data_IF_580400658909
#
_entry.id   IF_580400658909
#
_cell.length_a   1.000
_cell.length_b   1.000
_cell.length_c   1.000
_cell.angle_alpha   90.00
_cell.angle_beta   90.00
_cell.angle_gamma   90.00
#
_symmetry.space_group_name_H-M   'P 1'
#
loop_
_entity.id
_entity.type
_entity.pdbx_description
1 polymer ?
#
# COMPACT_ATOMS: atom_id res chain seq x y z
N UNK A 1 -57.61 -12.58 21.59
CA UNK A 1 -56.50 -12.53 20.25
C UNK A 1 -55.52 -11.79 20.07
N UNK A 2 -54.15 -12.36 19.72
CA UNK A 2 -52.86 -11.93 19.61
C UNK A 2 -52.65 -12.30 18.24
N UNK A 3 -52.26 -10.93 17.44
CA UNK A 3 -51.47 -10.62 16.67
C UNK A 3 -50.13 -11.34 16.35
N UNK A 4 -49.61 -12.01 16.29
CA UNK A 4 -48.00 -12.83 16.01
C UNK A 4 -47.61 -11.98 14.78
N UNK A 5 -47.00 -11.10 15.03
CA UNK A 5 -45.74 -10.00 13.85
C UNK A 5 -44.76 -11.87 13.27
N UNK A 6 -45.29 -11.55 11.99
CA UNK A 6 -44.25 -12.39 11.01
C UNK A 6 -42.37 -11.75 11.49
N UNK A 7 -41.48 -12.36 11.29
CA UNK A 7 -39.99 -11.33 11.42
C UNK A 7 -39.95 -11.55 10.04
N UNK A 8 -39.60 -10.17 9.35
CA UNK A 8 -39.46 -10.01 8.10
C UNK A 8 -38.26 -10.86 7.41
N UNK A 9 -38.45 -11.35 6.71
CA UNK A 9 -37.13 -12.65 6.26
C UNK A 9 -36.00 -11.63 5.56
N UNK A 10 -34.69 -11.38 6.23
CA UNK A 10 -34.17 -10.67 5.76
C UNK A 10 -33.13 -11.90 4.71
N UNK A 11 -33.59 -10.88 3.61
CA UNK A 11 -33.04 -11.76 2.69
C UNK A 11 -30.87 -11.27 2.35
N UNK A 12 -30.75 -13.14 2.89
CA UNK A 12 -29.13 -12.50 2.78
C UNK A 12 -28.72 -12.99 0.99
N UNK A 13 -28.38 -11.69 0.53
CA UNK A 13 -27.95 -11.85 -0.58
C UNK A 13 -25.94 -12.54 -0.59
N UNK A 14 -26.48 -13.74 -1.52
CA UNK A 14 -25.10 -14.66 -1.63
C UNK A 14 -23.66 -13.22 -1.84
N UNK A 15 -22.57 -13.19 -0.93
CA UNK A 15 -21.67 -12.41 -0.51
C UNK A 15 -21.04 -13.91 -1.58
N UNK A 16 -20.23 -12.81 -2.45
CA UNK A 16 -19.07 -13.44 -3.33
C UNK A 16 -18.39 -14.59 -3.17
N UNK A 17 -17.76 -14.87 -4.04
CA UNK A 17 -16.96 -16.33 -3.29
C UNK A 17 -16.17 -16.03 -2.40
N UNK A 18 -15.90 -16.80 -1.26
CA UNK A 18 -15.62 -17.02 -0.43
C UNK A 18 -13.70 -16.65 -0.73
N UNK A 19 -12.98 -15.89 0.14
CA UNK A 19 -11.25 -15.83 0.03
C UNK A 19 -10.96 -17.23 0.18
N UNK A 20 -9.99 -17.69 -0.77
CA UNK A 20 -9.68 -18.95 -1.00
C UNK A 20 -8.43 -19.05 0.18
N UNK A 21 -7.21 -18.03 0.80
CA UNK A 21 -6.85 -18.29 1.92
C UNK A 21 -6.92 -17.47 2.79
N UNK A 22 -7.15 -18.82 4.14
CA UNK A 22 -7.40 -17.84 5.46
C UNK A 22 -6.70 -16.58 6.22
N UNK A 23 -7.08 -15.86 6.51
CA UNK A 23 -6.39 -14.72 7.01
C UNK A 23 -5.29 -15.73 7.63
N UNK A 24 -3.95 -14.52 7.78
CA UNK A 24 -3.20 -15.17 8.37
C UNK A 24 -3.23 -14.29 9.83
N UNK A 25 -2.71 -15.09 10.63
CA UNK A 25 -2.82 -14.74 12.80
C UNK A 25 -2.27 -13.32 13.22
N UNK A 26 -1.35 -12.65 12.27
CA UNK A 26 -0.99 -11.37 12.54
C UNK A 26 -2.47 -10.31 12.24
N UNK A 27 -2.75 -10.75 10.83
CA UNK A 27 -3.77 -9.61 9.94
C UNK A 27 -4.97 -9.80 11.43
N UNK A 28 -5.34 -10.72 11.92
CA UNK A 28 -6.60 -10.94 12.79
C UNK A 28 -6.28 -10.03 14.09
N UNK A 29 -5.11 -10.60 14.39
CA UNK A 29 -4.24 -9.40 16.04
C UNK A 29 -4.57 -8.32 15.28
N UNK A 30 -3.91 -7.33 14.25
CA UNK A 30 -4.37 -6.07 13.97
C UNK A 30 -5.89 -5.75 14.21
N UNK A 31 -6.72 -6.38 13.69
CA UNK A 31 -8.02 -6.09 13.40
C UNK A 31 -8.59 -6.26 14.40
N UNK A 32 -8.10 -7.34 15.16
CA UNK A 32 -8.76 -7.16 16.35
C UNK A 32 -8.80 -6.20 17.61
N UNK A 33 -7.46 -6.26 17.70
CA UNK A 33 -6.68 -4.62 18.40
C UNK A 33 -8.01 -3.49 18.19
N UNK A 34 -7.86 -3.09 16.53
CA UNK A 34 -8.62 -2.01 16.50
C UNK A 34 -10.16 -1.93 16.71
N UNK A 35 -10.63 -3.49 16.31
CA UNK A 35 -12.48 -3.33 17.32
C UNK A 35 -12.31 -2.77 18.87
N UNK A 36 -11.36 -4.04 19.20
CA UNK A 36 -11.37 -3.30 20.98
C UNK A 36 -11.16 -2.09 21.12
N UNK A 37 -10.12 -1.42 20.60
CA UNK A 37 -10.40 0.35 20.87
C UNK A 37 -11.48 0.53 20.28
N UNK A 38 -12.54 0.16 19.80
CA UNK A 38 -13.56 0.78 19.11
C UNK A 38 -13.06 1.99 18.30
N UNK A 39 -12.24 1.79 16.80
CA UNK A 39 -11.31 3.01 16.04
C UNK A 39 -12.18 2.23 14.75
N UNK A 40 -12.36 3.03 13.98
CA UNK A 40 -12.45 2.68 12.21
C UNK A 40 -11.12 2.58 11.75
N UNK A 41 -10.73 2.36 10.65
CA UNK A 41 -9.96 2.65 9.74
C UNK A 41 -9.53 3.69 9.26
N UNK A 42 -9.94 4.50 8.98
CA UNK A 42 -10.05 5.95 8.67
C UNK A 42 -9.45 6.57 10.20
N UNK A 43 -9.94 5.91 11.10
CA UNK A 43 -9.60 6.90 12.48
C UNK A 43 -7.91 6.32 12.65
N UNK A 44 -7.81 5.32 12.50
CA UNK A 44 -6.20 4.56 12.54
C UNK A 44 -5.12 5.51 11.63
N UNK A 45 -5.51 5.72 10.38
CA UNK A 45 -5.40 5.95 9.01
C UNK A 45 -5.08 7.67 10.00
N UNK A 46 -5.60 8.45 10.32
CA UNK A 46 -5.99 9.86 10.37
C UNK A 46 -4.74 9.63 12.32
N UNK A 47 -4.50 8.63 12.86
CA UNK A 47 -3.65 8.84 14.56
C UNK A 47 -2.68 8.75 13.55
N UNK A 48 -2.05 7.85 12.52
CA UNK A 48 -1.28 7.90 11.31
C UNK A 48 -0.49 8.83 11.05
N UNK A 49 -0.91 10.06 10.95
CA UNK A 49 -1.11 11.70 10.78
C UNK A 49 -0.76 10.92 8.64
N UNK A 50 -1.92 10.71 8.61
CA UNK A 50 -2.00 9.50 7.27
C UNK A 50 -0.31 9.32 6.33
N UNK A 51 0.58 8.80 7.14
CA UNK A 51 1.67 8.19 7.19
C UNK A 51 1.14 6.52 6.26
N UNK A 52 0.01 6.49 7.01
CA UNK A 52 -0.52 4.70 6.58
C UNK A 52 -2.01 4.65 5.86
N UNK A 53 -2.21 5.00 4.93
CA UNK A 53 -3.24 5.21 4.10
C UNK A 53 -4.75 4.26 4.81
N UNK A 54 -5.53 4.45 4.90
CA UNK A 54 -6.63 3.88 4.87
C UNK A 54 -7.12 2.59 4.13
N UNK A 55 -6.74 2.47 2.88
CA UNK A 55 -6.44 1.44 2.07
C UNK A 55 -5.51 0.28 2.35
N UNK A 56 -4.04 0.95 2.74
CA UNK A 56 -2.87 0.21 3.36
C UNK A 56 -3.72 -0.78 4.77
N UNK A 57 -4.34 0.55 5.56
CA UNK A 57 -4.79 -0.14 6.93
C UNK A 57 -5.52 -1.82 6.40
N UNK A 58 -6.46 -1.42 5.60
CA UNK A 58 -7.50 -2.35 4.92
C UNK A 58 -6.95 -3.66 4.23
N UNK A 59 -5.64 -3.51 3.35
CA UNK A 59 -4.98 -4.49 2.95
C UNK A 59 -3.87 -5.44 3.71
N UNK A 60 -3.37 -4.68 4.84
CA UNK A 60 -3.05 -5.01 6.35
C UNK A 60 -3.92 -6.04 6.77
N UNK A 61 -5.21 -5.80 7.19
CA UNK A 61 -6.59 -6.17 7.67
C UNK A 61 -6.63 -7.70 7.25
N UNK A 62 -6.66 -7.56 5.91
CA UNK A 62 -7.07 -8.69 4.95
C UNK A 62 -5.85 -9.75 4.73
N UNK A 63 -4.31 -9.22 4.83
CA UNK A 63 -3.23 -10.29 4.90
C UNK A 63 -3.17 -10.01 3.75
N UNK A 64 -3.17 -8.99 2.80
CA UNK A 64 -2.47 -8.60 1.33
C UNK A 64 -1.38 -8.09 1.14
N UNK A 65 -0.81 -7.18 2.46
CA UNK A 65 0.19 -6.63 2.50
C UNK A 65 0.99 -7.25 3.47
N UNK A 66 2.10 -7.55 3.95
CA UNK A 66 3.00 -8.50 4.38
C UNK A 66 3.60 -6.83 5.20
N UNK A 67 3.31 -6.95 6.88
CA UNK A 67 4.37 -6.20 7.88
C UNK A 67 5.49 -5.54 7.26
N UNK A 68 6.25 -6.60 6.66
CA UNK A 68 7.37 -6.01 6.33
C UNK A 68 7.37 -5.15 5.33
N UNK A 69 6.75 -5.49 4.39
CA UNK A 69 6.85 -4.70 2.64
C UNK A 69 6.37 -3.18 3.04
N UNK A 70 5.88 -3.00 4.43
CA UNK A 70 5.71 -1.47 4.45
C UNK A 70 7.58 -0.94 5.60
N UNK A 71 7.39 0.35 5.23
CA UNK A 71 8.52 1.03 5.70
C UNK A 71 8.62 1.22 7.22
N UNK A 72 9.64 0.95 8.02
CA UNK A 72 9.94 0.55 9.10
C UNK A 72 8.90 1.86 9.72
N UNK A 73 9.13 3.59 9.84
CA UNK A 73 8.37 4.19 10.31
C UNK A 73 6.83 4.35 10.23
N UNK A 74 6.39 4.17 9.21
CA UNK A 74 4.75 3.15 8.80
C UNK A 74 4.70 2.87 9.96
N UNK A 75 5.56 0.99 10.45
CA UNK A 75 4.78 0.26 11.24
C UNK A 75 4.94 0.81 12.63
N UNK A 76 5.96 2.19 12.89
CA UNK A 76 6.21 2.33 14.26
C UNK A 76 4.92 3.62 14.70
N UNK A 77 4.29 4.00 13.30
CA UNK A 77 3.26 4.76 13.71
C UNK A 77 2.11 4.32 13.65
N UNK A 78 1.83 2.82 13.06
CA UNK A 78 1.23 2.26 12.89
C UNK A 78 0.90 1.32 14.58
N UNK A 79 1.91 0.96 15.20
CA UNK A 79 1.88 0.59 16.47
C UNK A 79 1.29 1.78 17.41
N UNK A 80 2.01 2.59 17.19
CA UNK A 80 1.55 3.75 18.60
C UNK A 80 -0.06 3.93 18.21
N UNK A 81 -0.64 4.54 17.30
CA UNK A 81 -2.13 4.32 16.76
C UNK A 81 -3.05 3.30 17.62
N UNK A 82 -2.05 1.98 17.50
CA UNK A 82 -2.85 1.06 17.66
C UNK A 82 -2.48 0.65 19.36
N UNK A 83 -1.88 1.51 20.37
CA UNK A 83 -1.41 2.04 21.74
C UNK A 83 -1.31 0.58 22.32
N UNK A 84 -0.17 -0.23 21.16
CA UNK A 84 0.63 -1.24 21.42
C UNK A 84 2.33 -0.82 21.70
N UNK A 85 2.49 -1.20 22.71
CA UNK A 85 4.05 -1.33 23.05
C UNK A 85 4.68 -2.21 21.89
N UNK A 86 5.96 -1.82 21.76
CA UNK A 86 6.62 -2.29 20.82
C UNK A 86 6.95 -4.04 21.29
N UNK A 87 7.16 -4.39 22.02
CA UNK A 87 6.78 -5.99 22.84
C UNK A 87 5.49 -6.61 22.16
N UNK A 88 4.55 -6.34 22.80
CA UNK A 88 3.33 -6.65 23.06
C UNK A 88 2.62 -6.35 21.20
N UNK A 89 3.16 -5.65 20.23
CA UNK A 89 2.94 -5.94 18.55
C UNK A 89 3.90 -7.19 18.30
N UNK A 90 5.39 -7.34 18.63
CA UNK A 90 6.08 -8.77 18.27
C UNK A 90 4.96 -9.54 18.84
N UNK A 91 4.80 -9.34 19.67
CA UNK A 91 4.07 -11.07 20.63
C UNK A 91 2.82 -11.23 19.69
N UNK A 92 2.27 -10.00 19.30
CA UNK A 92 0.44 -9.97 18.68
C UNK A 92 0.72 -10.39 16.88
N UNK A 93 2.04 -9.74 16.26
CA UNK A 93 2.09 -10.41 14.93
C UNK A 93 3.47 -10.86 14.92
N UNK A 94 3.91 -11.08 15.42
CA UNK A 94 5.45 -12.72 15.20
C UNK A 94 6.32 -11.68 14.20
N UNK A 95 6.50 -10.32 14.22
CA UNK A 95 7.04 -9.37 13.64
C UNK A 95 8.42 -9.02 14.30
N UNK A 96 9.86 -8.85 14.33
CA UNK A 96 10.43 -8.17 15.11
C UNK A 96 11.23 -6.67 14.54
N UNK A 97 10.40 -6.11 14.72
CA UNK A 97 10.34 -4.70 14.01
C UNK A 97 11.50 -4.02 14.65
N UNK A 98 11.41 -3.94 16.22
CA UNK A 98 12.05 -3.06 16.63
C UNK A 98 13.76 -3.75 16.76
N UNK A 99 14.11 -4.64 16.79
CA UNK A 99 15.28 -5.32 16.87
C UNK A 99 15.88 -4.81 15.39
N UNK A 100 15.26 -4.29 14.55
CA UNK A 100 15.68 -3.61 13.25
C UNK A 100 15.99 -2.22 13.29
N UNK A 101 15.26 -1.74 13.99
CA UNK A 101 14.86 0.01 13.94
C UNK A 101 15.81 0.63 14.91
N UNK A 102 16.45 -0.36 16.35
CA UNK A 102 16.94 0.25 17.07
C UNK A 102 18.65 0.20 16.20
N UNK A 103 18.93 -0.68 15.36
CA UNK A 103 19.90 -0.81 14.71
C UNK A 103 20.34 0.37 13.77
N UNK A 104 19.53 0.67 13.19
CA UNK A 104 19.02 2.45 12.37
C UNK A 104 19.51 3.62 13.11
N UNK A 105 19.19 3.80 14.31
CA UNK A 105 19.32 5.13 15.06
C UNK A 105 20.92 5.15 15.10
N UNK A 106 21.71 4.20 15.15
CA UNK A 106 23.32 3.91 15.40
C UNK A 106 24.13 4.89 14.75
N UNK A 107 23.84 5.26 12.83
CA UNK A 107 24.49 5.88 12.22
C UNK A 107 24.88 7.31 12.27
N UNK A 108 24.62 8.10 12.96
CA UNK A 108 24.72 9.40 13.65
C UNK A 108 24.02 10.78 12.72
N UNK A 109 23.06 10.10 12.01
CA UNK A 109 22.50 11.28 11.36
C UNK A 109 20.47 10.72 11.27
N UNK A 110 20.15 11.25 12.67
CA UNK A 110 19.10 10.98 12.90
C UNK A 110 18.56 12.32 12.42
N UNK A 111 17.54 12.18 12.17
CA UNK A 111 16.70 13.36 11.78
C UNK A 111 15.20 12.67 12.27
N UNK A 112 14.53 12.57 13.06
CA UNK A 112 13.53 12.73 13.41
C UNK A 112 13.31 13.40 14.85
N UNK A 113 12.65 14.36 15.38
CA UNK A 113 12.27 14.96 16.37
C UNK A 113 10.53 13.64 17.09
N UNK A 114 10.92 13.01 18.16
CA UNK A 114 10.41 12.44 19.22
C UNK A 114 10.90 13.13 20.29
N UNK A 115 10.88 14.53 20.91
CA UNK A 115 10.73 14.49 22.18
C UNK A 115 10.30 13.44 22.89
N UNK A 116 10.99 13.07 23.81
CA UNK A 116 10.75 12.04 24.81
C UNK A 116 12.01 11.56 25.45
N UNK A 117 11.79 12.38 26.61
CA UNK A 117 13.47 11.81 27.49
C UNK A 117 13.68 10.51 28.57
N UNK A 118 14.85 10.23 28.72
CA UNK A 118 15.26 9.36 29.12
C UNK A 118 16.25 8.38 28.29
N UNK A 119 17.16 7.99 28.21
CA UNK A 119 18.51 7.47 28.74
C UNK A 119 19.73 7.36 28.40
N UNK A 120 20.81 7.73 29.21
CA UNK A 120 22.42 7.05 28.98
C UNK A 120 23.13 6.85 27.87
N UNK A 121 24.32 7.03 27.35
CA UNK A 121 25.33 7.30 26.61
C UNK A 121 25.74 5.61 27.05
N UNK A 122 26.01 4.95 25.43
CA UNK A 122 26.30 3.90 25.45
C UNK A 122 27.21 3.44 24.18
N UNK A 123 28.71 3.61 24.15
CA UNK A 123 29.64 3.63 23.59
C UNK A 123 29.94 2.18 22.69
N UNK A 124 29.26 2.20 21.47
CA UNK A 124 29.21 0.17 20.96
C UNK A 124 29.96 0.91 19.58
N UNK A 125 31.12 1.05 19.33
CA UNK A 125 32.20 0.62 18.34
C UNK A 125 32.05 -0.67 18.03
N UNK A 126 31.91 -1.31 16.51
CA UNK A 126 32.00 -2.31 15.81
C UNK A 126 31.30 -3.90 16.25
N UNK A 127 30.33 -3.83 15.19
CA UNK A 127 30.20 -5.45 14.74
C UNK A 127 29.33 -5.35 13.47
N UNK A 128 30.06 -6.24 12.40
CA UNK A 128 29.94 -6.73 11.33
C UNK A 128 28.44 -6.61 10.61
N UNK A 129 28.37 -6.48 9.08
CA UNK A 129 27.50 -6.54 8.61
C UNK A 129 27.98 -7.35 7.43
N UNK A 130 27.03 -8.45 7.34
CA UNK A 130 26.91 -10.04 6.69
C UNK A 130 25.99 -10.71 6.28
N UNK A 131 24.54 -10.61 6.86
CA UNK A 131 23.67 -11.44 6.90
C UNK A 131 22.41 -11.29 6.69
N UNK A 132 22.41 -10.19 5.51
CA UNK A 132 20.76 -9.89 4.82
C UNK A 132 20.49 -10.45 3.12
N UNK A 133 20.20 -11.27 3.53
CA UNK A 133 19.27 -11.81 1.82
C UNK A 133 19.40 -10.57 0.65
N UNK A 134 20.14 -11.23 -0.01
CA UNK A 134 19.90 -10.28 -1.27
C UNK A 134 18.63 -9.85 -1.97
N UNK A 135 18.71 -8.49 -2.16
CA UNK A 135 17.14 -7.92 -1.86
C UNK A 135 17.13 -8.27 -4.11
N UNK A 136 15.68 -7.97 -3.91
CA UNK A 136 15.50 -8.93 -5.65
C UNK A 136 15.94 -8.04 -6.62
N UNK A 137 16.37 -6.93 -6.51
CA UNK A 137 17.42 -5.84 -7.30
C UNK A 137 18.85 -6.86 -7.26
N UNK A 138 19.27 -7.49 -6.42
CA UNK A 138 20.54 -8.01 -6.78
C UNK A 138 19.84 -9.71 -6.94
N UNK A 139 19.36 -10.12 -7.27
CA UNK A 139 18.80 -11.22 -8.07
C UNK A 139 18.78 -11.10 -9.18
N UNK A 140 18.87 -10.35 -10.52
CA UNK A 140 19.39 -9.82 -11.74
C UNK A 140 17.86 -10.28 -12.53
N UNK A 141 16.74 -9.73 -11.57
CA UNK A 141 15.50 -9.81 -12.45
C UNK A 141 15.79 -8.24 -12.86
N UNK A 142 16.16 -8.24 -14.42
CA UNK A 142 15.76 -7.16 -14.89
C UNK A 142 14.48 -7.48 -15.85
N UNK A 143 13.48 -6.32 -15.21
CA UNK A 143 12.26 -6.31 -15.88
C UNK A 143 12.80 -5.96 -17.51
N UNK A 144 12.44 -6.85 -18.12
CA UNK A 144 12.59 -6.62 -20.16
C UNK A 144 12.34 -5.41 -20.33
N UNK A 145 13.03 -3.90 -20.76
CA UNK A 145 12.72 -3.18 -21.06
C UNK A 145 11.91 -3.73 -22.67
N UNK A 146 10.66 -3.82 -22.66
CA UNK A 146 10.02 -3.41 -23.82
C UNK A 146 10.17 -2.46 -24.92
N UNK A 147 10.78 -2.64 -25.88
CA UNK A 147 10.91 -1.58 -26.71
C UNK A 147 9.36 -0.54 -26.46
N UNK A 148 9.17 0.90 -26.61
CA UNK A 148 8.24 1.64 -26.43
C UNK A 148 7.69 0.99 -27.86
N UNK A 149 6.16 0.41 -27.78
CA UNK A 149 5.45 0.35 -29.27
C UNK A 149 5.55 1.20 -30.11
N UNK A 150 5.97 1.08 -31.68
CA UNK A 150 5.36 2.63 -32.76
C UNK A 150 3.89 3.08 -32.33
N UNK A 151 4.43 4.24 -32.76
CA UNK A 151 3.09 5.01 -32.25
C UNK A 151 2.73 4.96 -34.25
N UNK A 152 1.23 4.79 -33.98
CA UNK A 152 0.50 4.65 -35.21
C UNK A 152 0.66 5.90 -36.08
N UNK A 153 1.52 5.64 -37.61
CA UNK A 153 0.96 6.56 -38.23
C UNK A 153 -0.20 7.48 -38.58
N UNK A 154 -1.45 7.39 -38.30
CA UNK A 154 -2.30 8.15 -38.42
C UNK A 154 -2.35 9.48 -37.11
N UNK A 155 -1.83 8.87 -35.98
CA UNK A 155 -2.12 9.94 -34.88
C UNK A 155 -0.72 10.57 -34.93
N UNK A 156 0.62 9.80 -35.71
CA UNK A 156 2.00 11.47 -36.60
C UNK A 156 1.34 12.26 -37.63
N UNK A 157 0.45 11.73 -38.01
CA UNK A 157 -0.07 12.49 -38.96
C UNK A 157 -1.20 13.77 -38.39
N UNK A 158 -1.87 13.13 -37.53
CA UNK A 158 -2.92 14.38 -36.88
C UNK A 158 -2.50 15.33 -36.68
N UNK A 159 -0.82 15.01 -35.54
CA UNK A 159 -0.48 16.15 -34.89
C UNK A 159 0.35 16.89 -35.81
N UNK A 160 0.95 16.54 -37.15
CA UNK A 160 0.97 17.62 -38.04
C UNK A 160 0.73 18.14 -38.81
N UNK A 161 -0.71 17.47 -38.62
CA UNK A 161 -1.96 18.35 -39.43
C UNK A 161 -2.32 19.46 -38.62
N UNK A 162 -2.62 19.01 -37.28
CA UNK A 162 -3.78 19.83 -35.99
C UNK A 162 -3.02 20.37 -34.90
N UNK A 163 -1.42 20.28 -35.02
CA UNK A 163 -0.53 20.40 -33.98
C UNK A 163 -0.09 21.87 -34.07
N UNK A 164 -0.51 22.50 -34.92
CA UNK A 164 -0.25 24.02 -35.01
C UNK A 164 -1.86 25.19 -34.86
N UNK A 165 -2.48 24.43 -33.80
CA UNK A 165 -4.02 24.93 -33.46
C UNK A 165 -3.68 24.92 -32.15
N UNK A 166 -3.14 26.12 -31.64
CA UNK A 166 -3.32 26.21 -30.19
C UNK A 166 -3.89 25.73 -29.16
N UNK A 167 -5.73 24.96 -29.56
CA UNK A 167 -6.23 24.20 -28.60
C UNK A 167 -5.31 22.61 -28.65
N UNK A 168 -4.53 22.36 -29.81
CA UNK A 168 -4.31 21.17 -30.71
C UNK A 168 -2.98 21.08 -29.97
N UNK A 169 -1.98 21.95 -29.20
CA UNK A 169 -0.13 22.15 -29.39
C UNK A 169 -0.02 21.06 -28.58
N UNK A 170 -0.19 20.55 -27.44
CA UNK A 170 0.00 18.93 -26.73
C UNK A 170 0.17 18.40 -27.79
N UNK A 171 -0.63 18.13 -29.09
CA UNK A 171 -0.46 16.88 -29.55
C UNK A 171 1.13 16.56 -30.25
N UNK A 172 1.46 17.66 -30.46
CA UNK A 172 3.02 18.00 -31.13
C UNK A 172 4.10 17.48 -30.21
N UNK A 173 3.34 16.97 -29.09
CA UNK A 173 4.74 16.18 -27.56
C UNK A 173 4.45 14.97 -27.81
N UNK A 174 5.47 13.79 -28.18
CA UNK A 174 5.62 12.89 -27.73
C UNK A 174 4.89 11.68 -26.77
N UNK A 175 5.10 12.56 -25.64
CA UNK A 175 4.67 12.00 -24.67
C UNK A 175 2.94 11.58 -24.84
N UNK A 176 1.92 12.81 -25.46
CA UNK A 176 0.66 12.63 -25.24
C UNK A 176 0.21 11.66 -26.83
N UNK A 177 1.44 11.66 -27.74
CA UNK A 177 1.08 10.28 -28.99
C UNK A 177 1.03 9.20 -28.66
N UNK A 178 1.96 8.94 -27.43
CA UNK A 178 2.23 7.90 -26.91
C UNK A 178 0.63 7.20 -25.83
N UNK A 179 0.23 8.80 -25.21
CA UNK A 179 -0.97 8.18 -24.12
C UNK A 179 -1.77 7.96 -25.03
N UNK A 180 -2.17 8.36 -26.27
CA UNK A 180 -3.49 8.16 -27.31
C UNK A 180 -3.30 7.20 -27.85
N UNK A 181 -2.18 6.28 -28.38
CA UNK A 181 -1.76 5.16 -28.63
C UNK A 181 -2.65 3.92 -27.98
N UNK A 182 -2.08 4.18 -26.33
CA UNK A 182 -2.14 3.08 -25.41
C UNK A 182 -3.68 3.30 -25.09
N UNK A 183 -4.80 4.03 -25.25
CA UNK A 183 -6.18 4.30 -25.03
C UNK A 183 -6.70 3.01 -25.89
N UNK A 184 -7.51 2.43 -25.20
CA UNK A 184 -8.06 0.94 -25.68
C UNK A 184 -9.41 1.75 -26.50
N UNK A 185 -9.12 1.82 -27.99
CA UNK A 185 -10.16 2.48 -28.45
C UNK A 185 -11.54 1.23 -28.24
N UNK A 186 -12.09 1.59 -27.39
CA UNK A 186 -13.47 0.11 -27.12
C UNK A 186 -14.51 0.44 -28.53
N UNK A 187 -14.45 -0.61 -28.62
CA UNK A 187 -15.00 -1.15 -30.01
C UNK A 187 -16.30 -0.44 -30.39
N UNK A 188 -16.41 0.42 -31.76
CA UNK A 188 -17.62 0.94 -32.43
C UNK A 188 -18.87 -0.19 -31.64
N UNK A 189 -19.95 0.28 -31.00
CA UNK A 189 -20.91 -0.32 -31.25
C UNK A 189 -21.03 -0.81 -32.26
N UNK A 190 -21.20 -2.23 -32.97
CA UNK A 190 -22.07 -2.93 -33.79
C UNK A 190 -23.25 -2.96 -33.87
N UNK A 191 -23.70 -1.92 -35.31
CA UNK A 191 -25.52 -1.67 -35.42
C UNK A 191 -25.96 -3.55 -35.44
N UNK A 192 -26.59 -4.29 -35.14
CA UNK A 192 -26.78 -4.84 -35.55
C UNK A 192 -27.72 -4.76 -36.71
N UNK A 193 -28.25 -5.72 -37.84
CA UNK A 193 -28.56 -5.65 -39.34
C UNK A 193 -29.98 -5.96 -38.87
#
# INVERSE_FOLDING_TARGET
MFLVSSPAQTTIMARGPEPKAPRPAWSTALRARRIQLNLRQEDVAARTEDLVSQGTISDLERGKTHLMNITAPRVVALADALEWTPQDFEKATGVPIWRSVDLMVSDGKQTFYVESKHVADVDVKARRRSDYPASAASTGYRIPRSAPRPIDSALLKAAEEYGDKTELAPLREYRWLRTLNDIPFKRRPVTPE
#
